data_IF_952652702778
#
_entry.id   IF_952652702778
#
_cell.length_a   1.000
_cell.length_b   1.000
_cell.length_c   1.000
_cell.angle_alpha   90.00
_cell.angle_beta   90.00
_cell.angle_gamma   90.00
#
_symmetry.space_group_name_H-M   'P 1'
#
loop_
_entity.id
_entity.type
_entity.pdbx_description
1 polymer ?
#
# COMPACT_ATOMS: atom_id res chain seq x y z
N UNK A 1 -30.04 -62.14 17.66
CA UNK A 1 -29.99 -61.69 16.00
C UNK A 1 -30.32 -60.28 16.43
N UNK A 2 -29.81 -59.85 14.82
CA UNK A 2 -29.66 -58.24 14.29
C UNK A 2 -28.42 -57.41 15.30
N UNK A 3 -27.42 -57.60 14.15
CA UNK A 3 -26.45 -56.38 13.88
C UNK A 3 -27.07 -55.27 13.45
N UNK A 4 -26.48 -54.03 13.83
CA UNK A 4 -26.61 -52.85 12.94
C UNK A 4 -25.36 -51.60 12.98
N UNK A 5 -24.25 -51.75 12.36
CA UNK A 5 -23.02 -51.37 11.54
C UNK A 5 -23.16 -49.50 11.94
N UNK A 6 -22.55 -49.19 12.73
CA UNK A 6 -21.96 -47.60 12.88
C UNK A 6 -21.34 -47.63 11.71
N UNK A 7 -21.56 -47.15 10.49
CA UNK A 7 -20.69 -46.12 9.57
C UNK A 7 -19.50 -45.68 9.97
N UNK A 8 -18.53 -45.96 8.94
CA UNK A 8 -17.04 -45.08 8.19
C UNK A 8 -17.88 -44.14 8.18
N UNK A 9 -17.08 -42.91 8.61
CA UNK A 9 -17.09 -41.36 7.71
C UNK A 9 -15.33 -40.85 8.42
N UNK A 10 -14.33 -41.49 7.97
CA UNK A 10 -13.28 -40.86 8.11
C UNK A 10 -12.96 -39.98 6.92
N UNK A 11 -13.52 -38.34 6.94
CA UNK A 11 -13.60 -37.62 5.87
C UNK A 11 -12.17 -37.37 5.88
N UNK A 12 -11.34 -37.54 4.60
CA UNK A 12 -9.66 -37.43 4.46
C UNK A 12 -9.63 -35.76 4.97
N UNK A 13 -8.26 -35.44 5.50
CA UNK A 13 -7.59 -34.37 5.99
C UNK A 13 -6.27 -34.36 5.48
N UNK A 14 -5.22 -33.41 5.77
CA UNK A 14 -3.88 -33.01 5.33
C UNK A 14 -3.21 -33.89 3.94
N UNK A 15 -2.83 -33.01 3.23
CA UNK A 15 -1.73 -32.93 2.80
C UNK A 15 -2.06 -31.83 1.62
N UNK A 16 -1.77 -30.50 2.11
CA UNK A 16 -1.05 -29.53 1.23
C UNK A 16 0.24 -28.94 1.70
N UNK A 17 1.30 -29.70 0.91
CA UNK A 17 2.74 -29.26 1.11
C UNK A 17 2.63 -27.62 0.46
N UNK A 18 2.32 -26.19 1.08
CA UNK A 18 2.87 -25.84 0.84
C UNK A 18 4.20 -25.03 0.14
N UNK A 19 5.08 -25.67 0.10
CA UNK A 19 6.77 -25.23 -0.49
C UNK A 19 6.64 -23.74 -1.00
N UNK A 20 6.46 -23.03 -0.46
CA UNK A 20 6.48 -21.85 -0.70
C UNK A 20 8.05 -21.38 -0.97
N UNK A 21 8.78 -21.36 -2.23
CA UNK A 21 10.56 -21.01 -2.38
C UNK A 21 10.23 -20.08 -3.08
N UNK A 22 10.15 -18.68 -3.14
CA UNK A 22 10.33 -17.42 -3.77
C UNK A 22 11.46 -17.71 -3.95
N UNK A 23 11.88 -17.98 -5.54
CA UNK A 23 13.31 -17.83 -6.02
C UNK A 23 13.14 -16.62 -7.43
N UNK A 24 13.53 -15.64 -6.89
CA UNK A 24 13.63 -14.56 -7.70
C UNK A 24 14.77 -14.68 -8.58
N UNK A 25 15.18 -15.61 -9.65
CA UNK A 25 16.77 -15.35 -10.21
C UNK A 25 16.05 -14.49 -11.71
N UNK A 26 15.92 -12.90 -11.95
CA UNK A 26 16.11 -12.23 -13.25
C UNK A 26 17.23 -12.67 -13.59
N UNK A 27 17.61 -13.47 -14.90
CA UNK A 27 17.74 -13.50 -15.69
C UNK A 27 17.35 -12.73 -17.29
N UNK A 28 18.17 -11.58 -17.08
CA UNK A 28 18.01 -10.96 -18.36
C UNK A 28 18.58 -11.62 -19.18
N UNK A 29 17.96 -11.71 -20.75
CA UNK A 29 18.14 -12.30 -22.10
C UNK A 29 19.16 -11.08 -22.46
N UNK A 30 20.11 -11.20 -22.66
CA UNK A 30 21.51 -10.46 -23.77
C UNK A 30 21.34 -10.63 -24.94
N UNK A 31 20.22 -9.33 -25.46
CA UNK A 31 20.60 -9.59 -26.92
C UNK A 31 21.80 -8.80 -27.34
N UNK A 32 22.27 -9.59 -28.14
CA UNK A 32 23.52 -9.15 -28.70
C UNK A 32 22.88 -8.47 -29.62
N UNK A 33 22.94 -7.32 -30.44
CA UNK A 33 23.01 -6.57 -31.28
C UNK A 33 24.11 -6.60 -32.28
N UNK A 34 24.26 -7.50 -32.85
CA UNK A 34 25.85 -7.29 -33.16
C UNK A 34 25.86 -5.78 -34.82
N UNK A 35 26.56 -4.71 -34.33
CA UNK A 35 26.89 -3.83 -35.70
C UNK A 35 27.34 -4.30 -36.78
N UNK A 36 26.66 -4.48 -38.12
CA UNK A 36 27.93 -4.14 -39.12
C UNK A 36 27.81 -2.98 -39.96
N UNK A 37 28.98 -2.41 -39.35
CA UNK A 37 29.52 -1.35 -40.62
C UNK A 37 28.89 -1.11 -41.92
N UNK A 38 28.80 0.47 -42.00
CA UNK A 38 29.72 1.10 -43.33
C UNK A 38 29.39 2.59 -43.52
N UNK A 39 29.63 3.72 -43.04
CA UNK A 39 30.08 5.38 -43.81
C UNK A 39 29.08 6.38 -44.32
N UNK A 40 29.08 7.55 -44.16
CA UNK A 40 30.39 8.53 -44.43
C UNK A 40 29.53 9.60 -43.81
N UNK A 41 30.84 10.50 -43.36
CA UNK A 41 30.45 12.22 -42.73
C UNK A 41 30.00 12.41 -42.20
N UNK A 42 29.58 13.75 -41.34
CA UNK A 42 30.64 14.78 -41.31
C UNK A 42 30.88 15.47 -40.01
N UNK A 43 32.43 15.87 -39.97
CA UNK A 43 32.88 16.29 -38.60
C UNK A 43 31.58 17.33 -38.23
N UNK A 44 32.12 18.05 -36.85
CA UNK A 44 31.29 19.17 -36.07
C UNK A 44 32.06 19.06 -34.62
N UNK A 45 32.81 20.11 -34.02
CA UNK A 45 33.46 20.11 -32.78
C UNK A 45 32.55 19.38 -31.49
N UNK A 46 33.22 19.61 -30.81
CA UNK A 46 32.79 19.30 -29.21
C UNK A 46 33.38 20.84 -28.24
N UNK A 47 32.61 21.51 -27.46
CA UNK A 47 33.47 21.54 -26.58
C UNK A 47 32.36 20.96 -25.16
N UNK A 48 32.68 20.24 -24.20
CA UNK A 48 33.68 19.89 -23.49
C UNK A 48 32.75 21.02 -21.75
N UNK A 49 32.47 20.46 -20.72
CA UNK A 49 31.56 21.00 -19.41
C UNK A 49 30.29 21.36 -19.34
N UNK A 50 29.59 20.32 -18.90
CA UNK A 50 28.14 20.59 -17.73
C UNK A 50 28.01 19.28 -16.87
N UNK A 51 28.78 19.38 -16.04
CA UNK A 51 28.62 18.49 -14.71
C UNK A 51 26.89 18.01 -14.93
N UNK A 52 26.26 17.05 -15.14
CA UNK A 52 25.13 16.92 -14.57
C UNK A 52 24.88 16.60 -13.27
N UNK A 53 24.78 17.32 -12.37
CA UNK A 53 24.14 16.96 -10.78
C UNK A 53 23.51 16.43 -10.97
N UNK A 54 24.18 15.04 -10.34
CA UNK A 54 22.55 14.29 -9.87
C UNK A 54 21.45 14.71 -8.64
N UNK A 55 20.61 14.50 -9.09
CA UNK A 55 19.19 14.92 -8.99
C UNK A 55 19.49 14.71 -7.35
N UNK A 56 19.49 16.20 -6.49
CA UNK A 56 19.35 16.12 -5.06
C UNK A 56 17.49 15.41 -4.58
N UNK A 57 18.12 14.36 -3.63
CA UNK A 57 17.31 13.63 -3.12
C UNK A 57 16.17 14.80 -2.51
N UNK A 58 14.92 14.39 -2.88
CA UNK A 58 13.79 15.41 -2.19
C UNK A 58 13.34 15.50 -0.72
N UNK A 59 14.03 16.68 -0.37
CA UNK A 59 13.72 17.32 0.84
C UNK A 59 12.59 16.72 1.40
N UNK A 60 12.38 15.92 2.48
CA UNK A 60 11.24 15.54 3.19
C UNK A 60 10.15 16.97 3.58
N UNK A 61 9.06 17.03 2.39
CA UNK A 61 8.31 18.46 3.02
C UNK A 61 7.90 18.04 4.52
N UNK A 62 7.72 19.42 4.77
CA UNK A 62 7.26 19.27 6.54
C UNK A 62 5.83 19.26 6.57
N UNK A 63 5.49 18.28 7.07
CA UNK A 63 3.44 17.95 7.21
C UNK A 63 3.13 19.03 7.35
N UNK A 64 1.98 19.02 6.37
CA UNK A 64 1.02 20.67 6.19
C UNK A 64 -0.44 20.27 7.81
N UNK A 65 -0.36 21.27 8.45
CA UNK A 65 -1.14 20.91 9.59
C UNK A 65 -2.71 20.02 9.27
N UNK A 66 -3.39 19.53 8.38
CA UNK A 66 -4.31 18.75 8.03
C UNK A 66 -3.42 17.00 7.70
N UNK A 67 -2.45 17.14 7.83
CA UNK A 67 -1.61 15.96 7.56
C UNK A 67 -1.26 15.54 9.04
N UNK A 68 -1.06 16.34 10.01
CA UNK A 68 -0.72 16.16 11.41
C UNK A 68 -2.22 15.95 12.50
N UNK A 69 -3.17 16.50 11.85
CA UNK A 69 -4.27 16.08 12.09
C UNK A 69 -4.94 14.72 11.99
N UNK A 70 -4.30 14.11 11.01
CA UNK A 70 -4.87 12.83 10.42
C UNK A 70 -4.72 12.21 11.35
N UNK A 71 -5.85 11.01 11.81
CA UNK A 71 -5.43 9.93 12.96
C UNK A 71 -4.69 9.34 12.62
N UNK A 72 -4.01 9.30 13.71
CA UNK A 72 -2.57 8.16 13.31
C UNK A 72 -3.15 6.68 13.28
N UNK A 73 -2.21 6.03 12.32
CA UNK A 73 -2.72 4.73 12.29
C UNK A 73 -3.10 3.52 13.35
N UNK A 74 -4.16 3.11 13.32
CA UNK A 74 -4.81 1.81 14.94
C UNK A 74 -3.14 1.02 15.10
N UNK A 75 -2.76 0.59 15.92
CA UNK A 75 -1.85 0.11 16.61
C UNK A 75 -2.22 -1.46 16.73
N UNK A 76 -1.43 -2.32 16.55
CA UNK A 76 -1.74 -3.63 15.79
C UNK A 76 -1.60 -4.51 17.52
N UNK A 77 -2.74 -6.08 17.93
CA UNK A 77 -2.79 -6.64 19.10
C UNK A 77 -1.84 -6.87 19.16
N UNK A 78 0.11 -7.19 18.72
CA UNK A 78 1.13 -7.56 19.23
C UNK A 78 1.94 -5.66 19.94
N UNK A 79 1.58 -5.28 19.36
CA UNK A 79 2.24 -3.68 19.55
C UNK A 79 1.58 -3.20 21.10
N UNK A 80 0.17 -3.59 21.25
CA UNK A 80 -0.26 -3.78 22.77
C UNK A 80 0.69 -4.61 24.15
N UNK A 81 0.76 -5.65 23.27
CA UNK A 81 1.32 -6.82 24.27
C UNK A 81 3.39 -6.04 24.59
N UNK A 82 3.62 -5.45 23.32
CA UNK A 82 5.00 -4.84 23.56
C UNK A 82 4.51 -3.50 24.39
N UNK A 83 3.78 -2.36 24.16
CA UNK A 83 3.66 -1.59 25.23
C UNK A 83 3.42 -2.05 26.69
N UNK A 84 2.69 -3.18 27.09
CA UNK A 84 2.42 -3.47 28.09
C UNK A 84 3.68 -4.61 28.76
N UNK A 85 4.78 -5.01 28.24
CA UNK A 85 5.80 -5.38 28.13
C UNK A 85 6.61 -4.54 28.87
N UNK A 86 7.23 -3.77 28.01
CA UNK A 86 7.72 -2.37 28.05
C UNK A 86 7.20 -1.73 29.07
N UNK A 87 6.26 -1.47 29.67
CA UNK A 87 5.99 -0.71 31.24
C UNK A 87 5.77 -1.42 32.06
N UNK A 88 5.77 -3.23 32.12
CA UNK A 88 6.45 -4.21 33.06
C UNK A 88 7.91 -3.72 33.33
N UNK A 89 8.86 -3.69 32.60
CA UNK A 89 9.88 -3.89 32.45
C UNK A 89 10.80 -2.69 32.27
N UNK A 90 10.08 -1.41 32.75
CA UNK A 90 10.65 -0.15 32.89
C UNK A 90 11.64 0.31 33.72
N UNK A 91 12.03 -0.41 34.60
CA UNK A 91 12.74 -0.36 35.53
C UNK A 91 14.17 -1.20 35.37
N UNK A 92 14.40 -1.57 34.36
CA UNK A 92 15.52 -2.46 34.02
C UNK A 92 16.73 -1.81 33.46
N UNK A 93 16.63 -0.62 32.60
CA UNK A 93 17.68 0.38 32.12
C UNK A 93 18.57 -0.04 31.08
N UNK A 94 19.13 -1.76 31.54
CA UNK A 94 20.05 -2.01 31.12
C UNK A 94 19.30 -2.60 29.45
N UNK A 95 19.24 -3.29 29.02
CA UNK A 95 18.26 -3.90 27.72
C UNK A 95 18.54 -2.77 26.48
N UNK A 96 18.92 -2.81 25.74
CA UNK A 96 18.07 -1.57 24.49
C UNK A 96 17.22 -2.12 24.50
N UNK A 97 16.09 -1.22 23.97
CA UNK A 97 14.88 -1.69 23.41
C UNK A 97 14.75 -2.74 22.46
N UNK A 98 15.80 -2.35 21.54
CA UNK A 98 15.71 -3.33 20.02
C UNK A 98 16.07 -5.06 20.73
N UNK A 99 16.62 -4.81 21.69
CA UNK A 99 16.54 -6.43 21.86
C UNK A 99 15.25 -7.06 22.80
N UNK A 100 15.16 -5.76 23.99
CA UNK A 100 13.81 -5.91 24.48
C UNK A 100 12.77 -6.42 23.36
N UNK A 101 12.73 -5.85 22.37
CA UNK A 101 11.47 -6.39 21.11
C UNK A 101 11.75 -7.73 20.77
N UNK A 102 12.90 -8.28 20.71
CA UNK A 102 13.60 -9.28 20.19
C UNK A 102 12.92 -10.68 20.92
N UNK A 103 13.31 -10.46 22.07
CA UNK A 103 12.70 -11.28 23.30
C UNK A 103 11.27 -11.32 23.51
N UNK A 104 10.40 -10.06 23.50
CA UNK A 104 9.33 -10.10 23.51
C UNK A 104 8.48 -10.64 22.60
N UNK A 105 9.20 -10.68 21.05
CA UNK A 105 8.68 -11.18 19.96
C UNK A 105 8.50 -12.90 19.98
N UNK A 106 9.81 -13.61 20.70
CA UNK A 106 9.89 -14.79 20.62
C UNK A 106 8.43 -15.21 21.48
N UNK A 107 8.48 -14.34 23.11
CA UNK A 107 7.69 -14.90 23.75
C UNK A 107 5.81 -14.32 23.23
N UNK A 108 5.95 -13.19 22.36
CA UNK A 108 4.68 -13.34 21.69
C UNK A 108 4.37 -14.85 20.80
N UNK A 109 5.06 -15.51 20.43
CA UNK A 109 5.13 -16.85 19.76
C UNK A 109 4.70 -17.63 20.45
N UNK A 110 5.06 -17.74 21.38
CA UNK A 110 4.68 -18.99 22.58
C UNK A 110 3.67 -18.69 23.40
N UNK A 111 3.28 -17.47 23.32
CA UNK A 111 1.72 -17.32 24.31
C UNK A 111 0.54 -18.30 23.77
N UNK A 112 -0.08 -18.53 23.87
CA UNK A 112 -1.27 -19.26 24.18
C UNK A 112 -2.53 -18.17 23.14
N UNK A 113 -3.32 -19.07 22.36
CA UNK A 113 -4.14 -17.91 21.58
C UNK A 113 -5.65 -17.46 22.69
N UNK A 114 -5.66 -17.34 23.97
CA UNK A 114 -6.22 -17.20 24.68
C UNK A 114 -5.82 -15.41 24.81
N UNK A 115 -4.83 -15.76 25.67
CA UNK A 115 -3.96 -14.94 25.56
C UNK A 115 -3.37 -13.54 24.88
N UNK A 116 -3.36 -13.99 23.23
CA UNK A 116 -3.60 -13.35 22.51
C UNK A 116 -4.97 -12.50 22.35
N UNK A 117 -5.85 -13.68 22.36
CA UNK A 117 -7.62 -12.84 22.00
C UNK A 117 -7.72 -11.49 23.15
N UNK A 118 -7.32 -11.38 23.90
CA UNK A 118 -7.24 -10.31 24.97
C UNK A 118 -7.02 -9.08 24.33
N UNK A 119 -5.38 -9.07 23.27
CA UNK A 119 -4.82 -7.97 22.96
C UNK A 119 -5.91 -7.78 21.42
N UNK A 120 -6.48 -9.10 21.00
CA UNK A 120 -7.04 -9.11 19.84
C UNK A 120 -8.52 -7.88 19.86
N UNK A 121 -9.06 -8.10 20.78
CA UNK A 121 -10.29 -7.60 21.41
C UNK A 121 -10.12 -5.95 21.59
N UNK A 122 -8.91 -5.77 22.34
CA UNK A 122 -8.65 -4.41 22.83
C UNK A 122 -8.17 -3.42 21.34
N UNK A 123 -7.69 -4.28 19.94
CA UNK A 123 -7.81 -3.60 18.53
C UNK A 123 -8.74 -3.79 18.35
N UNK A 124 -9.89 -4.22 18.39
CA UNK A 124 -11.31 -4.49 17.71
C UNK A 124 -12.26 -2.96 18.44
N UNK A 125 -11.84 -2.75 19.44
CA UNK A 125 -12.17 -1.86 20.45
C UNK A 125 -11.42 0.19 19.57
N UNK A 126 -9.63 -0.60 19.64
CA UNK A 126 -9.43 1.20 19.07
C UNK A 126 -9.40 0.98 17.92
N UNK A 127 -9.98 -0.12 16.92
CA UNK A 127 -10.34 0.03 15.21
C UNK A 127 -11.44 0.50 15.28
N UNK A 128 -12.74 0.68 16.07
CA UNK A 128 -14.11 1.37 15.70
C UNK A 128 -13.41 2.75 16.47
N UNK A 129 -13.26 3.11 17.37
CA UNK A 129 -12.67 4.17 17.58
C UNK A 129 -12.11 4.99 16.79
N UNK A 130 -10.85 4.53 15.95
CA UNK A 130 -10.06 4.75 14.94
C UNK A 130 -10.76 5.61 13.53
N UNK A 131 -12.03 4.65 13.09
CA UNK A 131 -12.88 4.45 12.10
C UNK A 131 -13.30 6.20 12.55
N UNK A 132 -14.01 6.53 13.72
CA UNK A 132 -14.62 7.24 13.97
C UNK A 132 -13.74 8.56 14.11
N UNK A 133 -12.87 8.73 14.05
CA UNK A 133 -11.54 9.21 14.28
C UNK A 133 -11.09 9.90 12.60
N UNK A 134 -11.41 9.19 11.98
CA UNK A 134 -11.14 8.76 10.29
C UNK A 134 -12.38 9.62 9.39
N UNK A 135 -13.46 9.23 9.85
CA UNK A 135 -14.76 9.86 9.50
C UNK A 135 -15.13 11.26 9.93
N UNK A 136 -14.36 11.41 11.41
CA UNK A 136 -14.89 12.93 11.44
C UNK A 136 -13.26 13.75 10.96
N UNK A 137 -12.54 13.21 10.71
CA UNK A 137 -11.15 14.00 10.17
C UNK A 137 -11.60 14.27 8.30
N UNK A 138 -12.02 12.81 7.97
CA UNK A 138 -12.55 12.97 6.16
C UNK A 138 -13.37 14.10 5.95
N UNK A 139 -14.23 13.94 7.01
CA UNK A 139 -15.38 14.97 6.64
C UNK A 139 -15.18 16.38 6.90
N UNK A 140 -14.17 16.72 7.83
CA UNK A 140 -13.71 18.17 8.33
C UNK A 140 -12.78 18.22 7.22
N UNK A 141 -12.29 17.50 5.98
CA UNK A 141 -11.03 17.92 5.24
C UNK A 141 -11.40 17.11 3.81
N UNK A 142 -12.37 16.76 3.45
CA UNK A 142 -13.22 16.78 2.56
C UNK A 142 -12.66 17.40 1.47
N UNK A 143 -11.75 17.02 0.48
CA UNK A 143 -10.95 17.75 -0.63
C UNK A 143 -11.86 18.46 -1.76
N UNK A 144 -12.90 19.65 -1.92
CA UNK A 144 -13.58 20.10 -2.89
C UNK A 144 -13.71 19.31 -4.85
N UNK A 145 -14.22 18.59 -5.04
CA UNK A 145 -13.63 17.93 -6.27
C UNK A 145 -13.30 19.14 -7.36
N UNK A 146 -12.44 18.69 -7.55
CA UNK A 146 -11.84 20.24 -8.71
C UNK A 146 -12.58 19.89 -10.09
N UNK A 147 -12.81 21.04 -10.83
CA UNK A 147 -13.86 20.57 -12.36
C UNK A 147 -13.10 19.39 -13.12
N UNK A 148 -12.15 18.85 -13.23
CA UNK A 148 -11.97 18.13 -13.91
C UNK A 148 -12.59 16.91 -12.94
N UNK A 149 -12.60 16.54 -11.34
CA UNK A 149 -13.10 15.73 -10.78
C UNK A 149 -14.62 15.25 -11.29
N UNK A 150 -15.13 16.71 -11.21
CA UNK A 150 -16.15 16.38 -11.80
C UNK A 150 -16.58 16.17 -13.25
N UNK A 151 -16.07 16.99 -13.94
CA UNK A 151 -16.22 16.20 -15.36
C UNK A 151 -15.76 14.70 -15.80
N UNK A 152 -14.71 14.23 -15.17
CA UNK A 152 -14.47 13.20 -14.88
C UNK A 152 -15.42 11.80 -14.71
N UNK A 153 -16.40 12.26 -13.56
CA UNK A 153 -17.13 11.35 -12.35
C UNK A 153 -18.81 11.26 -13.64
N UNK A 154 -19.15 12.31 -14.11
CA UNK A 154 -20.11 12.34 -15.60
C UNK A 154 -19.72 11.72 -16.50
N UNK A 155 -18.50 11.52 -16.85
CA UNK A 155 -18.28 10.53 -18.32
C UNK A 155 -17.45 9.25 -17.98
N UNK A 156 -17.58 9.02 -16.50
CA UNK A 156 -16.83 7.82 -16.12
C UNK A 156 -18.22 6.72 -15.82
N UNK A 157 -18.25 5.45 -17.00
CA UNK A 157 -18.92 4.57 -16.91
C UNK A 157 -18.17 3.45 -16.39
N UNK A 158 -19.15 3.11 -15.02
CA UNK A 158 -18.42 1.75 -14.61
C UNK A 158 -18.71 0.94 -15.13
N UNK A 159 -17.88 -0.01 -16.02
CA UNK A 159 -17.77 -1.24 -16.47
C UNK A 159 -17.35 -2.05 -15.65
N UNK A 160 -18.74 -3.02 -15.13
CA UNK A 160 -18.43 -4.14 -14.28
C UNK A 160 -18.00 -5.06 -15.40
N UNK A 161 -16.53 -5.86 -15.73
CA UNK A 161 -16.16 -6.87 -15.99
C UNK A 161 -14.43 -6.93 -16.64
N UNK A 162 -14.31 -5.76 -16.47
CA UNK A 162 -12.99 -5.57 -17.40
C UNK A 162 -11.93 -5.25 -16.43
N UNK A 163 -10.72 -5.72 -15.94
CA UNK A 163 -9.63 -5.56 -15.22
C UNK A 163 -8.87 -4.14 -15.78
N UNK A 164 -8.03 -3.55 -14.40
CA UNK A 164 -7.48 -2.08 -14.76
C UNK A 164 -7.00 -2.03 -16.00
N UNK A 165 -7.11 -2.06 -17.05
CA UNK A 165 -6.80 -2.16 -18.18
C UNK A 165 -8.03 -1.14 -18.55
N UNK A 166 -9.49 -1.78 -18.90
CA UNK A 166 -10.50 -0.64 -19.28
C UNK A 166 -10.83 0.82 -18.52
N UNK A 167 -9.75 0.16 -17.26
CA UNK A 167 -10.52 2.23 -16.37
C UNK A 167 -9.19 2.86 -16.95
N UNK A 168 -8.08 2.50 -18.14
CA UNK A 168 -7.14 3.39 -18.33
C UNK A 168 -7.03 3.66 -19.67
N UNK A 169 -8.12 3.07 -20.38
CA UNK A 169 -8.65 3.29 -21.59
C UNK A 169 -9.38 4.43 -21.69
N UNK A 170 -10.45 4.54 -20.62
CA UNK A 170 -11.85 5.39 -20.34
C UNK A 170 -11.09 6.69 -19.68
N UNK A 171 -10.03 6.60 -18.72
CA UNK A 171 -9.65 7.87 -18.53
C UNK A 171 -8.97 8.67 -19.16
N UNK A 172 -8.05 8.11 -20.51
CA UNK A 172 -7.58 8.36 -22.16
C UNK A 172 -8.64 9.04 -22.69
N UNK A 173 -9.49 8.61 -22.71
CA UNK A 173 -10.81 8.78 -23.49
C UNK A 173 -11.57 9.62 -23.22
N UNK A 174 -11.53 9.89 -21.96
CA UNK A 174 -12.05 11.23 -20.79
C UNK A 174 -11.15 12.32 -20.55
N UNK A 175 -10.03 12.21 -21.02
CA UNK A 175 -8.92 13.01 -20.28
C UNK A 175 -9.09 13.71 -22.75
N UNK A 176 -9.07 13.13 -23.48
CA UNK A 176 -9.21 13.77 -24.73
C UNK A 176 -10.37 14.73 -24.93
N UNK A 177 -11.40 14.01 -24.24
CA UNK A 177 -13.00 14.89 -24.24
C UNK A 177 -12.29 16.02 -23.98
N UNK A 178 -12.01 16.27 -22.19
CA UNK A 178 -11.53 17.73 -21.52
C UNK A 178 -10.53 18.29 -22.52
N UNK A 179 -9.25 17.64 -22.97
CA UNK A 179 -8.64 18.70 -24.43
C UNK A 179 -9.41 19.45 -25.11
N UNK A 180 -10.37 18.60 -25.50
CA UNK A 180 -11.28 19.32 -26.68
C UNK A 180 -12.46 20.00 -26.00
N UNK A 181 -12.59 20.33 -25.19
CA UNK A 181 -13.45 21.68 -23.84
C UNK A 181 -12.81 22.55 -24.30
N UNK A 182 -13.52 24.06 -24.77
CA UNK A 182 -13.60 25.44 -24.78
C UNK A 182 -12.83 25.71 -22.84
N UNK A 183 -12.26 26.33 -22.90
CA UNK A 183 -11.86 27.00 -21.96
C UNK A 183 -13.05 27.79 -20.95
N UNK A 184 -14.39 28.28 -21.10
CA UNK A 184 -15.44 28.09 -20.93
C UNK A 184 -16.09 27.66 -20.77
N UNK A 185 -16.42 26.15 -21.12
CA UNK A 185 -17.14 25.07 -20.71
C UNK A 185 -16.54 24.62 -19.36
N UNK A 186 -14.74 24.50 -19.09
CA UNK A 186 -14.28 23.85 -18.07
C UNK A 186 -14.19 24.85 -17.26
N UNK A 187 -14.59 26.65 -16.89
CA UNK A 187 -14.98 27.04 -15.76
C UNK A 187 -16.35 27.22 -15.41
N UNK A 188 -17.39 26.64 -16.54
CA UNK A 188 -18.39 26.38 -15.92
C UNK A 188 -18.22 24.78 -14.62
N UNK A 189 -17.18 23.91 -14.70
CA UNK A 189 -17.21 23.20 -13.59
C UNK A 189 -16.32 23.32 -12.42
N UNK A 190 -15.95 24.34 -12.70
CA UNK A 190 -15.48 25.10 -11.30
C UNK A 190 -16.78 25.41 -10.38
N UNK A 191 -17.90 26.30 -11.06
CA UNK A 191 -18.57 26.73 -9.90
C UNK A 191 -20.04 25.67 -9.56
N UNK A 192 -20.51 24.79 -10.34
CA UNK A 192 -21.44 23.42 -10.41
C UNK A 192 -20.79 22.81 -9.09
#
# INVERSE_FOLDING_TARGET
MFSLTTKLFTQRFSQLSIQNVRSITSTTPVLKTEVKKATKGTKTKKPAAAKKATPAKPKKKVPTQKELEKPKKMISAYMYYIKEQFAKNKGDGSTPATDAIKIYAKQWIELSESEKEVYHTQRKSALEQHEKDVAAWEAKYKRKPNSWTKFYSQHYEKVEGEGLSHSASEMKRIANLWKQLTPEEKKAYDSK
#
